data_IF_247672938532
#
_entry.id   IF_247672938532
#
_cell.length_a   1.000
_cell.length_b   1.000
_cell.length_c   1.000
_cell.angle_alpha   90.00
_cell.angle_beta   90.00
_cell.angle_gamma   90.00
#
_symmetry.space_group_name_H-M   'P 1'
#
loop_
_entity.id
_entity.type
_entity.pdbx_description
1 polymer ?
#
# COMPACT_ATOMS: atom_id res chain seq x y z
N UNK A 1 5.43 7.57 -13.45
CA UNK A 1 4.14 7.93 -12.84
C UNK A 1 3.83 6.45 -11.78
N UNK A 2 4.20 6.91 -10.46
CA UNK A 2 4.09 6.42 -9.62
C UNK A 2 3.09 5.38 -9.27
N UNK A 3 2.75 4.42 -9.05
CA UNK A 3 1.19 3.81 -8.70
C UNK A 3 2.08 3.13 -7.36
N UNK A 4 0.58 3.26 -6.26
CA UNK A 4 1.19 2.92 -4.91
C UNK A 4 -0.57 1.68 -4.71
N UNK A 5 -0.42 0.62 -4.38
CA UNK A 5 -1.22 -0.11 -4.00
C UNK A 5 -1.44 -0.63 -2.35
N UNK A 6 -2.54 0.25 -1.52
CA UNK A 6 -2.01 -0.31 -0.31
C UNK A 6 -3.51 -1.23 0.45
N UNK A 7 -2.50 -2.37 0.28
CA UNK A 7 -3.52 -3.72 0.99
C UNK A 7 -3.98 -3.42 2.38
N UNK A 8 -5.10 -3.89 2.67
CA UNK A 8 -5.47 -4.14 4.38
C UNK A 8 -6.12 -4.72 4.41
N UNK A 9 -6.99 -5.33 5.86
CA UNK A 9 -7.88 -5.39 6.24
C UNK A 9 -9.05 -4.90 6.32
N UNK A 10 -10.02 -5.35 5.92
CA UNK A 10 -11.58 -4.38 5.89
C UNK A 10 -12.02 -3.52 7.07
N UNK A 11 -12.36 -2.68 7.25
CA UNK A 11 -13.64 -1.78 8.63
C UNK A 11 -12.51 -0.51 8.22
N UNK A 12 -11.88 -0.04 6.97
CA UNK A 12 -11.65 1.18 7.44
C UNK A 12 -12.63 2.10 6.63
N UNK A 13 -12.89 3.23 7.09
CA UNK A 13 -13.80 4.16 6.45
C UNK A 13 -13.72 4.97 5.28
N UNK A 14 -14.58 5.39 4.40
CA UNK A 14 -14.03 6.04 2.87
C UNK A 14 -13.16 6.94 3.65
N UNK A 15 -13.57 8.35 4.11
CA UNK A 15 -12.62 9.49 4.67
C UNK A 15 -11.23 8.90 4.94
N UNK A 16 -11.09 7.54 5.66
CA UNK A 16 -9.80 7.17 5.69
C UNK A 16 -9.16 7.05 5.21
N UNK A 17 -9.28 6.11 4.16
CA UNK A 17 -9.09 5.74 3.07
C UNK A 17 -8.24 7.10 1.92
N UNK A 18 -9.71 7.55 1.93
CA UNK A 18 -9.42 8.98 0.99
C UNK A 18 -8.34 9.79 1.30
N UNK A 19 -8.17 9.97 2.88
CA UNK A 19 -7.26 10.73 3.87
C UNK A 19 -5.88 10.27 3.80
N UNK A 20 -5.68 9.13 3.88
CA UNK A 20 -4.87 8.18 3.37
C UNK A 20 -4.06 8.16 2.38
N UNK A 21 -4.55 8.10 1.06
CA UNK A 21 -4.39 8.33 -0.33
C UNK A 21 -3.96 9.59 -0.60
N UNK A 22 -4.34 10.86 -0.07
CA UNK A 22 -3.71 11.73 -0.04
C UNK A 22 -2.51 12.35 0.40
N UNK A 23 -2.58 11.82 1.70
CA UNK A 23 -1.08 11.66 2.04
C UNK A 23 0.06 10.92 1.33
N UNK A 24 -0.62 10.25 0.85
CA UNK A 24 0.56 8.82 0.14
C UNK A 24 0.96 9.92 -1.12
N UNK A 25 -0.20 10.34 -1.37
CA UNK A 25 0.22 11.27 -2.81
C UNK A 25 0.88 12.32 -2.64
N UNK A 26 1.37 13.19 -1.46
CA UNK A 26 1.84 14.37 -1.13
C UNK A 26 3.28 13.67 -0.92
N UNK A 27 3.66 12.94 -0.20
CA UNK A 27 4.82 11.81 0.14
C UNK A 27 5.27 11.81 -1.11
N UNK A 28 4.48 11.14 -1.76
CA UNK A 28 5.29 10.62 -3.08
C UNK A 28 6.04 11.53 -4.45
N UNK A 29 5.10 12.60 -3.96
CA UNK A 29 4.93 13.74 -5.13
C UNK A 29 6.65 14.75 -4.68
N UNK A 30 6.63 14.89 -2.69
CA UNK A 30 7.59 15.54 -2.34
C UNK A 30 8.84 14.96 -2.74
N UNK A 31 8.94 13.28 -2.39
CA UNK A 31 10.49 12.47 -2.54
C UNK A 31 10.77 11.96 -3.82
N UNK A 32 10.05 12.10 -4.50
CA UNK A 32 10.08 11.16 -5.99
C UNK A 32 9.92 12.41 -6.92
N UNK A 33 9.58 13.68 -6.47
CA UNK A 33 9.64 14.94 -7.70
C UNK A 33 8.55 15.55 -8.60
N UNK A 34 7.47 14.50 -9.01
CA UNK A 34 6.61 14.01 -9.68
C UNK A 34 5.69 14.84 -9.22
N UNK A 35 4.65 15.64 -10.33
CA UNK A 35 3.43 16.15 -10.58
C UNK A 35 2.33 15.44 -9.74
N UNK A 36 1.16 16.07 -9.33
CA UNK A 36 -0.28 15.38 -9.00
C UNK A 36 -0.56 14.31 -9.37
N UNK A 37 -0.87 14.97 -11.10
CA UNK A 37 -1.80 14.05 -11.93
C UNK A 37 -0.68 12.54 -11.96
N UNK A 38 0.77 12.97 -12.36
CA UNK A 38 1.11 11.41 -12.69
C UNK A 38 1.18 10.37 -11.40
N UNK A 39 1.04 10.67 -10.08
CA UNK A 39 0.55 9.52 -8.66
C UNK A 39 -0.87 8.76 -8.87
N UNK A 40 -0.86 7.82 -8.67
CA UNK A 40 -2.34 6.99 -8.17
C UNK A 40 -1.93 5.97 -7.51
N UNK A 41 -3.15 6.31 -6.29
CA UNK A 41 -3.20 5.35 -5.23
C UNK A 41 -4.22 4.51 -5.32
N UNK A 42 -4.68 3.09 -4.96
CA UNK A 42 -5.43 2.25 -5.00
C UNK A 42 -5.34 1.78 -3.45
N UNK A 43 -6.42 1.67 -2.97
CA UNK A 43 -6.88 0.85 -1.98
C UNK A 43 -7.57 -0.71 -1.75
N UNK A 44 -6.71 -1.53 -1.31
CA UNK A 44 -7.10 -3.33 -1.85
C UNK A 44 -7.61 -3.85 -0.74
N UNK A 45 -9.07 -3.98 -0.02
CA UNK A 45 -9.35 -4.84 1.33
C UNK A 45 -9.04 -5.91 0.97
N UNK A 46 -8.51 -6.80 1.87
CA UNK A 46 -8.14 -8.33 1.69
C UNK A 46 -8.89 -9.02 2.99
N UNK A 47 -9.53 -10.02 3.36
CA UNK A 47 -10.09 -10.35 4.67
C UNK A 47 -8.50 -11.48 5.25
N UNK A 48 -8.63 -11.16 6.79
CA UNK A 48 -7.63 -11.66 7.94
C UNK A 48 -7.33 -13.16 7.06
N UNK A 49 -8.48 -14.29 6.85
CA UNK A 49 -8.25 -15.23 6.29
C UNK A 49 -7.45 -15.73 5.21
N UNK A 50 -7.13 -14.73 4.11
CA UNK A 50 -6.71 -14.81 2.63
C UNK A 50 -5.64 -14.05 2.91
N UNK A 51 -5.48 -12.94 4.29
CA UNK A 51 -3.65 -12.29 3.97
C UNK A 51 -2.98 -13.25 3.67
N UNK A 52 -2.55 -14.28 4.24
CA UNK A 52 -0.79 -15.39 4.42
C UNK A 52 -1.03 -15.84 2.19
N UNK A 53 -1.96 -16.29 1.80
CA UNK A 53 -1.98 -16.38 0.47
C UNK A 53 -2.01 -15.02 -0.50
N UNK A 54 -2.90 -14.22 -0.20
CA UNK A 54 -2.67 -12.77 -1.04
C UNK A 54 -1.95 -11.64 -0.95
N UNK A 55 -1.18 -11.57 0.38
CA UNK A 55 -0.08 -10.38 0.79
C UNK A 55 1.14 -10.96 1.09
N UNK A 56 1.46 -12.29 2.32
CA UNK A 56 1.92 -11.85 3.18
C UNK A 56 3.41 -12.62 2.15
N UNK A 57 3.02 -14.19 1.73
CA UNK A 57 3.54 -14.83 0.66
C UNK A 57 4.20 -14.11 -0.14
N UNK A 58 3.10 -13.88 -1.37
CA UNK A 58 3.81 -12.98 -2.53
C UNK A 58 4.36 -11.72 -2.57
N UNK A 59 4.10 -10.46 -1.70
CA UNK A 59 4.35 -9.39 -1.72
C UNK A 59 5.49 -8.99 -0.65
N UNK A 60 5.34 -9.81 0.42
CA UNK A 60 6.16 -9.67 1.82
C UNK A 60 7.58 -10.53 1.34
N UNK A 61 7.00 -12.01 1.61
CA UNK A 61 8.49 -13.22 1.82
C UNK A 61 8.77 -13.48 -0.17
N UNK A 62 7.84 -13.42 -1.13
CA UNK A 62 8.71 -13.75 -2.18
C UNK A 62 9.02 -12.24 -2.96
N UNK A 63 9.06 -10.67 -2.61
CA UNK A 63 9.34 -9.92 -3.24
C UNK A 63 10.90 -9.37 -2.54
N UNK A 64 11.71 -10.14 -2.45
CA UNK A 64 13.02 -9.86 -2.42
C UNK A 64 13.75 -8.30 -3.17
N UNK A 65 14.00 -7.67 -2.63
CA UNK A 65 14.48 -6.11 -3.47
C UNK A 65 13.44 -5.27 -3.73
N UNK A 66 12.32 -5.67 -3.79
CA UNK A 66 11.02 -4.66 -3.10
C UNK A 66 10.30 -4.21 -2.11
N UNK A 67 10.54 -5.03 -1.21
CA UNK A 67 10.52 -4.67 0.17
C UNK A 67 11.34 -3.66 0.63
N UNK A 68 11.09 -2.20 1.21
CA UNK A 68 12.12 -1.91 1.54
C UNK A 68 11.63 -1.36 3.07
N UNK A 69 10.47 -1.74 3.64
CA UNK A 69 10.24 -1.99 4.90
C UNK A 69 9.60 -2.96 5.42
N UNK A 70 10.42 -4.00 6.31
CA UNK A 70 9.73 -5.42 6.69
C UNK A 70 8.68 -4.93 7.93
N UNK A 71 7.16 -5.73 7.93
CA UNK A 71 6.75 -6.08 8.74
C UNK A 71 7.49 -6.49 10.39
N UNK A 72 6.47 -6.07 11.35
CA UNK A 72 7.31 -6.50 12.77
C UNK A 72 6.68 -7.61 13.19
N UNK A 73 6.02 -8.50 12.29
CA UNK A 73 5.20 -9.68 12.88
C UNK A 73 5.87 -10.95 11.62
N UNK A 74 5.36 -11.95 12.21
CA UNK A 74 5.44 -12.79 11.03
C UNK A 74 4.37 -14.25 11.37
N UNK A 75 4.24 -14.99 9.83
CA UNK A 75 3.30 -15.26 9.46
C UNK A 75 3.72 -16.75 9.02
#
# INVERSE_FOLDING_TARGET
>A
MPHVIVKLWPGKTEEQKALLAEKITRDVMDVLLYGEESVSVAMEEVEPGSWAEDVYQPDIVNAPGKLYKKPGYEM
#
